data_IF_946682090617
#
_entry.id   IF_946682090617
#
_cell.length_a   1.000
_cell.length_b   1.000
_cell.length_c   1.000
_cell.angle_alpha   90.00
_cell.angle_beta   90.00
_cell.angle_gamma   90.00
#
_symmetry.space_group_name_H-M   'P 1'
#
loop_
_entity.id
_entity.type
_entity.pdbx_description
1 polymer ?
#
# COMPACT_ATOMS: atom_id res chain seq x y z
N UNK A 1 -27.57 -11.48 -11.35
CA UNK A 1 -26.97 -10.96 -12.47
C UNK A 1 -26.14 -9.94 -11.77
N UNK A 2 -27.00 -9.19 -11.27
CA UNK A 2 -26.21 -7.80 -10.58
C UNK A 2 -25.40 -7.83 -9.32
N UNK A 3 -25.51 -8.86 -8.46
CA UNK A 3 -24.19 -9.68 -7.53
C UNK A 3 -22.85 -9.51 -8.83
N UNK A 4 -23.00 -10.68 -9.65
CA UNK A 4 -21.25 -10.69 -10.28
C UNK A 4 -21.38 -9.53 -11.30
N UNK A 5 -22.49 -8.88 -11.46
CA UNK A 5 -21.54 -7.61 -12.14
C UNK A 5 -20.62 -6.80 -11.06
N UNK A 6 -20.66 -6.48 -9.76
CA UNK A 6 -20.33 -5.74 -8.55
C UNK A 6 -19.33 -6.48 -8.38
N UNK A 7 -19.34 -8.11 -8.49
CA UNK A 7 -17.69 -8.65 -8.10
C UNK A 7 -16.99 -8.09 -9.31
N UNK A 8 -17.13 -8.01 -10.65
CA UNK A 8 -16.51 -8.00 -11.99
C UNK A 8 -16.04 -6.54 -11.30
N UNK A 9 -17.08 -5.28 -11.84
CA UNK A 9 -16.42 -4.39 -11.16
C UNK A 9 -15.87 -3.92 -10.25
N UNK A 10 -15.75 -4.64 -9.44
CA UNK A 10 -14.69 -4.97 -7.82
C UNK A 10 -13.64 -5.52 -8.26
N UNK A 11 -13.17 -6.41 -9.09
CA UNK A 11 -11.90 -7.25 -9.71
C UNK A 11 -11.78 -6.12 -10.44
N UNK A 12 -12.17 -5.52 -11.11
CA UNK A 12 -11.61 -3.92 -12.23
C UNK A 12 -11.59 -2.92 -11.60
N UNK A 13 -11.31 -2.86 -10.11
CA UNK A 13 -11.39 -1.66 -9.45
C UNK A 13 -12.18 -0.37 -9.73
N UNK A 14 -13.31 -0.79 -10.30
CA UNK A 14 -14.50 0.33 -10.17
C UNK A 14 -15.16 -0.13 -9.34
N UNK A 15 -14.77 0.73 -7.96
CA UNK A 15 -15.34 0.88 -6.72
C UNK A 15 -16.99 1.36 -6.40
N UNK A 16 -17.15 2.34 -7.39
CA UNK A 16 -18.18 3.05 -7.59
C UNK A 16 -19.47 2.25 -8.38
N UNK A 17 -19.31 1.54 -9.46
CA UNK A 17 -20.19 0.68 -10.21
C UNK A 17 -20.17 -0.15 -9.61
N UNK A 18 -18.93 -1.28 -8.73
CA UNK A 18 -19.06 -2.34 -7.52
C UNK A 18 -20.25 -1.72 -6.79
N UNK A 19 -20.14 -0.40 -6.31
CA UNK A 19 -21.12 -0.34 -5.41
C UNK A 19 -22.54 0.00 -5.01
N UNK A 20 -23.06 0.39 -6.63
CA UNK A 20 -23.96 0.89 -6.90
C UNK A 20 -24.56 -0.70 -7.56
N UNK A 21 -24.11 -1.52 -8.32
CA UNK A 21 -24.47 -3.02 -8.46
C UNK A 21 -25.14 -3.92 -7.19
N UNK A 22 -24.02 -3.48 -5.97
CA UNK A 22 -23.73 -4.34 -4.55
C UNK A 22 -25.57 -3.87 -4.17
N UNK A 23 -25.45 -2.66 -4.23
CA UNK A 23 -26.72 -1.95 -3.38
C UNK A 23 -27.85 -2.22 -4.11
N UNK A 24 -28.08 -2.05 -5.47
CA UNK A 24 -29.42 -2.71 -6.09
C UNK A 24 -29.54 -4.06 -5.85
N UNK A 25 -28.25 -5.40 -6.25
CA UNK A 25 -28.68 -6.31 -5.70
C UNK A 25 -28.71 -6.89 -4.64
N UNK A 26 -28.36 -5.95 -3.09
CA UNK A 26 -28.88 -6.07 -1.85
C UNK A 26 -30.57 -6.01 -1.74
N UNK A 27 -31.09 -4.56 -1.83
CA UNK A 27 -32.16 -4.01 -2.19
C UNK A 27 -33.26 -5.22 -2.81
N UNK A 28 -32.79 -5.68 -4.28
CA UNK A 28 -33.73 -6.51 -5.07
C UNK A 28 -33.67 -8.11 -4.24
N UNK A 29 -32.38 -8.48 -3.72
CA UNK A 29 -32.72 -9.77 -3.39
C UNK A 29 -33.82 -9.62 -1.17
N UNK A 30 -33.66 -8.73 -0.87
CA UNK A 30 -34.90 -8.40 0.14
C UNK A 30 -36.50 -8.90 0.10
N UNK A 31 -36.32 -8.04 -1.24
CA UNK A 31 -37.79 -7.86 -1.87
C UNK A 31 -38.11 -9.35 -2.27
N UNK A 32 -37.07 -10.47 -2.37
CA UNK A 32 -37.57 -12.10 -3.29
C UNK A 32 -37.42 -12.30 -2.20
N UNK A 33 -36.95 -12.62 -1.07
CA UNK A 33 -36.69 -13.28 -0.14
C UNK A 33 -34.90 -14.25 0.15
N UNK A 34 -33.84 -13.88 -1.03
CA UNK A 34 -32.82 -14.56 -1.57
C UNK A 34 -31.71 -13.80 -0.44
N UNK A 35 -31.54 -14.77 1.05
CA UNK A 35 -30.95 -14.25 2.02
C UNK A 35 -29.14 -14.63 1.82
N UNK A 36 -28.67 -15.71 0.64
CA UNK A 36 -27.38 -15.31 0.02
C UNK A 36 -27.22 -14.51 -0.50
N UNK A 37 -27.96 -13.92 -1.72
CA UNK A 37 -27.75 -12.90 -2.38
C UNK A 37 -27.47 -11.61 -1.58
N UNK A 38 -28.28 -11.30 -0.56
CA UNK A 38 -28.45 -10.51 0.35
C UNK A 38 -27.12 -10.09 1.17
N UNK A 39 -26.96 -11.20 1.41
CA UNK A 39 -25.79 -11.12 2.48
C UNK A 39 -24.39 -10.81 1.48
N UNK A 40 -24.25 -11.80 0.39
CA UNK A 40 -22.84 -11.12 -0.60
C UNK A 40 -22.96 -10.04 -0.89
N UNK A 41 -24.00 -9.14 -1.30
CA UNK A 41 -24.08 -8.18 -1.55
C UNK A 41 -23.67 -6.85 -0.62
N UNK A 42 -24.11 -6.74 0.58
CA UNK A 42 -23.94 -6.32 1.59
C UNK A 42 -22.83 -6.55 1.98
N UNK A 43 -21.44 -7.27 1.86
CA UNK A 43 -20.04 -7.53 2.17
C UNK A 43 -19.75 -7.36 0.91
N UNK A 44 -19.92 -7.07 -0.34
CA UNK A 44 -19.01 -6.55 -1.15
C UNK A 44 -19.40 -5.23 -1.42
N UNK A 45 -20.54 -4.23 -0.96
CA UNK A 45 -20.43 -3.47 -0.84
C UNK A 45 -19.52 -2.59 0.55
N UNK A 46 -19.56 -3.42 1.89
CA UNK A 46 -18.63 -2.97 3.02
C UNK A 46 -17.80 -3.16 2.53
N UNK A 47 -17.18 -3.37 1.54
CA UNK A 47 -15.84 -4.43 0.97
C UNK A 47 -15.06 -3.10 0.04
N UNK A 48 -15.83 -1.97 -0.85
CA UNK A 48 -15.79 -1.42 -0.94
C UNK A 48 -15.80 -0.06 -0.68
N UNK A 49 -16.33 0.21 0.58
CA UNK A 49 -16.13 1.32 1.41
C UNK A 49 -14.86 1.29 2.10
N UNK A 50 -14.97 -0.12 2.33
CA UNK A 50 -13.82 -0.04 3.51
C UNK A 50 -12.31 -0.13 2.66
N UNK A 51 -11.99 -0.05 1.19
CA UNK A 51 -11.15 -0.01 0.24
C UNK A 51 -10.72 1.45 0.40
N UNK A 52 -12.57 2.15 -0.01
CA UNK A 52 -12.14 3.58 -0.43
C UNK A 52 -11.71 4.36 1.15
N UNK A 53 -11.91 3.97 2.09
CA UNK A 53 -11.15 4.96 3.46
C UNK A 53 -12.57 5.40 4.43
N UNK A 54 -13.83 4.62 4.26
CA UNK A 54 -14.59 5.02 4.76
C UNK A 54 -15.29 3.51 5.35
N UNK A 55 -14.98 4.30 6.64
CA UNK A 55 -15.24 2.92 8.02
C UNK A 55 -16.31 2.84 8.66
N UNK A 56 -16.93 4.37 8.01
CA UNK A 56 -18.57 4.00 8.85
C UNK A 56 -19.34 3.51 7.56
N UNK A 57 -19.24 4.10 6.53
CA UNK A 57 -19.95 3.12 5.60
C UNK A 57 -19.90 1.88 5.51
N UNK A 58 -18.18 1.59 5.50
CA UNK A 58 -18.54 0.06 5.75
C UNK A 58 -19.30 -0.67 6.86
N UNK A 59 -18.60 -0.48 8.48
CA UNK A 59 -19.67 -0.63 9.22
C UNK A 59 -21.35 -1.11 9.07
N UNK A 60 -21.80 0.20 8.04
CA UNK A 60 -23.15 -0.15 7.98
C UNK A 60 -23.37 -1.32 7.09
N UNK A 61 -22.86 -2.08 6.34
CA UNK A 61 -22.48 -2.80 5.16
C UNK A 61 -22.52 -3.75 6.11
N UNK A 62 -21.18 -3.96 6.41
CA UNK A 62 -20.82 -5.39 6.76
C UNK A 62 -22.12 -5.50 8.58
N UNK A 63 -22.42 -4.72 9.00
CA UNK A 63 -23.84 -4.83 10.13
C UNK A 63 -24.86 -5.39 9.61
N UNK A 64 -25.01 -4.88 7.81
CA UNK A 64 -26.37 -5.37 7.04
C UNK A 64 -26.15 -6.76 6.90
N UNK A 65 -24.83 -7.46 6.25
CA UNK A 65 -24.64 -8.50 6.29
C UNK A 65 -24.66 -9.59 7.05
N UNK A 66 -24.25 -9.25 8.63
CA UNK A 66 -24.45 -10.43 9.22
C UNK A 66 -25.68 -10.27 9.98
N UNK A 67 -26.35 -9.83 9.19
CA UNK A 67 -28.16 -10.05 9.82
C UNK A 67 -28.78 -11.00 9.26
N UNK A 68 -27.98 -11.50 8.26
CA UNK A 68 -28.67 -12.69 7.18
C UNK A 68 -28.06 -13.96 7.95
N UNK A 69 -28.89 -14.81 7.66
CA UNK A 69 -28.24 -15.92 8.05
C UNK A 69 -26.97 -17.22 7.08
N UNK A 70 -26.06 -17.46 7.89
CA UNK A 70 -24.98 -18.49 7.32
C UNK A 70 -25.39 -18.92 6.14
N UNK A 71 -25.55 -19.19 4.95
CA UNK A 71 -25.78 -20.46 3.89
C UNK A 71 -25.11 -21.55 4.12
N UNK A 72 -24.36 -21.88 4.81
CA UNK A 72 -23.66 -23.16 5.22
C UNK A 72 -22.79 -23.84 3.57
N UNK A 73 -22.02 -24.45 4.15
CA UNK A 73 -21.93 -25.88 3.41
C UNK A 73 -20.67 -25.21 2.17
N UNK A 74 -21.11 -25.45 0.88
CA UNK A 74 -19.84 -24.90 -0.21
C UNK A 74 -19.99 -23.14 -0.01
N UNK A 75 -21.37 -22.31 -0.18
CA UNK A 75 -21.40 -20.97 -0.17
C UNK A 75 -20.88 -20.31 0.77
N UNK A 76 -20.94 -21.02 2.23
CA UNK A 76 -20.30 -20.32 3.16
C UNK A 76 -19.24 -19.49 3.01
N UNK A 77 -18.06 -20.05 2.08
CA UNK A 77 -16.54 -19.65 2.20
C UNK A 77 -16.84 -18.23 1.19
N UNK A 78 -17.92 -18.20 0.13
CA UNK A 78 -17.66 -17.26 -0.91
C UNK A 78 -18.40 -16.09 -0.56
N UNK A 79 -19.56 -16.38 0.63
CA UNK A 79 -20.02 -15.03 0.94
C UNK A 79 -19.85 -14.32 1.98
N UNK A 80 -18.84 -14.96 3.08
CA UNK A 80 -17.96 -14.16 4.01
C UNK A 80 -16.83 -13.30 3.93
N UNK A 81 -16.27 -14.01 2.88
CA UNK A 81 -14.79 -13.11 2.74
C UNK A 81 -14.74 -11.67 2.78
N UNK A 82 -15.76 -11.50 1.44
CA UNK A 82 -16.37 -9.71 1.09
C UNK A 82 -16.17 -8.79 2.91
N UNK A 83 -17.26 -9.44 3.86
CA UNK A 83 -17.48 -9.10 4.65
C UNK A 83 -16.61 -8.84 5.84
N UNK A 84 -15.98 -10.07 5.84
CA UNK A 84 -14.98 -9.87 7.08
C UNK A 84 -13.57 -9.06 6.55
N UNK A 85 -13.26 -9.03 5.30
CA UNK A 85 -12.24 -8.14 4.38
C UNK A 85 -12.13 -7.07 5.15
N UNK A 86 -13.44 -6.28 4.83
CA UNK A 86 -14.38 -5.28 4.95
C UNK A 86 -14.68 -4.85 6.51
N UNK A 87 -14.83 -5.67 7.41
CA UNK A 87 -14.77 -5.66 8.77
C UNK A 87 -13.12 -5.38 9.10
N UNK A 88 -12.06 -6.35 8.72
CA UNK A 88 -10.84 -6.00 8.80
C UNK A 88 -10.01 -4.76 8.83
N UNK A 89 -10.36 -4.58 7.62
CA UNK A 89 -10.16 -2.58 7.27
C UNK A 89 -10.27 -1.75 7.65
N UNK A 90 -12.03 -1.89 7.97
CA UNK A 90 -12.57 -0.79 8.80
C UNK A 90 -11.93 -0.69 10.48
N UNK A 91 -12.31 -1.58 10.67
CA UNK A 91 -11.57 -1.93 12.58
C UNK A 91 -9.88 -1.26 12.34
N UNK A 92 -9.38 -2.02 11.73
CA UNK A 92 -7.92 -1.15 11.03
C UNK A 92 -7.61 0.30 11.08
N UNK A 93 -8.70 0.88 10.27
CA UNK A 93 -8.61 2.42 9.79
C UNK A 93 -9.23 3.07 11.69
N UNK A 94 -9.91 2.62 12.23
CA UNK A 94 -10.47 3.28 13.71
C UNK A 94 -9.54 2.32 14.82
N UNK A 95 -8.16 1.87 14.40
CA UNK A 95 -7.57 1.17 15.58
C UNK A 95 -8.08 0.63 16.49
N UNK A 96 -8.83 -0.48 16.10
CA UNK A 96 -9.62 -1.28 16.70
C UNK A 96 -8.77 -3.05 16.21
N UNK A 97 -7.29 -3.09 16.53
CA UNK A 97 -6.68 -4.21 16.39
C UNK A 97 -7.17 -5.39 16.95
N UNK A 98 -7.68 -5.54 18.17
CA UNK A 98 -8.65 -6.59 18.56
C UNK A 98 -9.54 -7.02 17.92
N UNK A 99 -10.53 -6.16 17.19
CA UNK A 99 -11.56 -6.69 15.92
C UNK A 99 -11.19 -6.73 14.48
N UNK A 100 -10.02 -6.11 14.20
CA UNK A 100 -9.41 -6.75 12.95
C UNK A 100 -8.45 -8.38 13.01
N UNK A 101 -8.03 -8.29 14.47
CA UNK A 101 -7.42 -9.47 14.63
C UNK A 101 -8.50 -10.50 14.83
N UNK A 102 -9.34 -10.83 14.92
CA UNK A 102 -10.56 -11.39 14.87
C UNK A 102 -11.33 -12.11 13.25
N UNK A 103 -11.36 -10.28 13.00
CA UNK A 103 -12.27 -11.00 11.38
C UNK A 103 -10.78 -11.70 10.60
N UNK A 104 -9.85 -11.12 10.73
CA UNK A 104 -8.41 -11.91 9.98
C UNK A 104 -8.58 -13.54 10.31
N UNK A 105 -8.79 -13.56 11.77
CA UNK A 105 -8.35 -15.03 12.17
C UNK A 105 -9.81 -15.70 11.52
N UNK A 106 -10.40 -15.80 11.64
CA UNK A 106 -11.89 -15.74 10.82
C UNK A 106 -11.82 -15.81 9.48
N UNK A 107 -11.35 -15.14 8.65
CA UNK A 107 -11.08 -14.84 7.45
C UNK A 107 -9.95 -16.09 6.90
N UNK A 108 -8.79 -16.41 8.41
CA UNK A 108 -7.98 -17.32 6.99
C UNK A 108 -6.97 -16.69 6.00
N UNK A 109 -6.55 -17.52 5.38
CA UNK A 109 -5.86 -17.45 3.99
C UNK A 109 -6.40 -17.38 2.59
N UNK A 110 -6.18 -17.02 1.91
CA UNK A 110 -7.16 -17.02 1.04
C UNK A 110 -6.57 -18.60 0.24
N UNK A 111 -7.99 -19.25 -0.51
CA UNK A 111 -7.97 -20.71 -1.10
C UNK A 111 -7.52 -20.25 -2.65
N UNK A 112 -7.37 -21.41 -2.99
CA UNK A 112 -6.54 -21.35 -4.63
C UNK A 112 -7.89 -20.71 -5.94
N UNK A 113 -8.74 -21.42 -5.38
CA UNK A 113 -10.13 -20.73 -5.95
C UNK A 113 -10.56 -19.62 -5.55
N UNK A 114 -10.58 -18.64 -4.39
CA UNK A 114 -11.02 -17.17 -4.04
C UNK A 114 -10.64 -16.19 -4.88
N UNK A 115 -11.73 -15.88 -5.16
CA UNK A 115 -12.15 -14.74 -6.62
C UNK A 115 -11.56 -13.27 -5.21
N UNK A 116 -11.74 -13.37 -4.70
CA UNK A 116 -11.56 -12.12 -3.58
C UNK A 116 -9.96 -12.16 -3.41
N UNK A 117 -9.01 -12.80 -3.27
CA UNK A 117 -7.29 -13.43 -3.46
C UNK A 117 -6.99 -11.95 -2.57
N UNK A 118 -6.99 -10.73 -3.53
CA UNK A 118 -5.93 -9.86 -3.60
C UNK A 118 -6.58 -8.51 -2.56
N UNK A 119 -7.70 -9.08 -2.10
CA UNK A 119 -8.09 -8.45 -0.91
C UNK A 119 -7.60 -8.94 0.77
N UNK A 120 -8.00 -10.04 0.05
CA UNK A 120 -8.08 -10.93 1.43
C UNK A 120 -6.07 -10.24 1.78
N UNK A 121 -5.07 -10.79 1.48
CA UNK A 121 -3.53 -10.68 0.96
C UNK A 121 -3.49 -9.44 1.74
N UNK A 122 -4.32 -8.44 0.88
CA UNK A 122 -4.17 -7.10 1.31
C UNK A 122 -4.44 -6.61 2.82
N UNK A 123 -5.39 -7.07 3.62
CA UNK A 123 -5.86 -6.51 4.80
C UNK A 123 -5.14 -7.57 5.74
N UNK A 124 -4.38 -8.68 4.79
CA UNK A 124 -3.17 -9.24 6.19
C UNK A 124 -2.44 -8.50 6.13
N UNK A 125 -1.40 -7.49 4.94
CA UNK A 125 -0.56 -6.45 4.97
C UNK A 125 -0.90 -5.51 5.19
N UNK A 126 -2.05 -4.93 5.45
CA UNK A 126 -2.13 -3.69 6.29
C UNK A 126 -2.20 -3.81 7.72
N UNK A 127 -2.83 -5.01 8.04
CA UNK A 127 -2.86 -5.61 9.64
C UNK A 127 -1.39 -5.71 10.05
N UNK A 128 -0.56 -6.08 9.30
CA UNK A 128 1.37 -6.49 9.24
C UNK A 128 1.76 -5.31 9.20
N UNK A 129 1.30 -3.98 8.90
CA UNK A 129 2.44 -2.92 8.90
C UNK A 129 1.73 -2.14 9.92
N UNK A 130 0.73 -2.47 11.49
CA UNK A 130 0.20 -2.01 12.67
C UNK A 130 1.17 -2.79 13.67
N UNK A 131 1.41 -4.56 13.18
CA UNK A 131 2.05 -5.38 14.01
C UNK A 131 4.05 -5.24 14.36
N UNK A 132 4.42 -4.60 13.25
CA UNK A 132 5.40 -4.76 13.41
C UNK A 132 6.08 -6.49 12.12
N UNK A 133 4.87 -6.86 11.86
CA UNK A 133 5.39 -8.36 11.16
C UNK A 133 5.69 -8.35 9.32
N UNK A 134 6.16 -7.52 9.23
CA UNK A 134 5.93 -6.99 7.57
C UNK A 134 6.70 -8.13 6.84
N UNK A 135 7.56 -9.18 7.54
CA UNK A 135 8.15 -10.31 6.76
C UNK A 135 6.87 -11.47 6.75
N UNK A 136 6.86 -11.94 7.33
CA UNK A 136 5.24 -12.64 7.50
C UNK A 136 4.56 -12.39 6.45
N UNK A 137 4.42 -11.28 6.05
CA UNK A 137 2.96 -10.55 5.41
C UNK A 137 3.72 -10.78 3.92
N UNK A 138 4.58 -10.45 3.62
CA UNK A 138 5.37 -10.05 2.33
C UNK A 138 5.37 -11.55 1.92
N UNK A 139 5.83 -12.63 2.79
CA UNK A 139 6.35 -13.81 2.51
C UNK A 139 4.56 -14.61 2.23
N UNK A 140 3.38 -14.19 3.03
CA UNK A 140 2.35 -14.50 2.57
C UNK A 140 1.57 -13.82 1.00
N UNK A 141 2.05 -12.97 0.70
CA UNK A 141 1.84 -11.73 -0.40
C UNK A 141 2.45 -12.36 -2.07
N UNK A 142 4.25 -12.83 -1.71
CA UNK A 142 4.10 -13.70 -2.63
C UNK A 142 4.24 -14.69 -2.81
N UNK A 143 3.88 -15.38 -1.95
CA UNK A 143 2.89 -16.88 -1.94
C UNK A 143 1.67 -17.04 -2.16
N UNK A 144 0.56 -16.05 -2.52
CA UNK A 144 -0.28 -15.74 -2.82
C UNK A 144 -0.14 -15.76 -4.75
N UNK A 145 0.99 -14.62 -5.37
CA UNK A 145 1.14 -14.26 -5.67
C UNK A 145 1.66 -15.13 -7.20
N UNK A 146 2.43 -15.92 -6.05
CA UNK A 146 2.13 -17.47 -7.26
C UNK A 146 1.27 -18.44 -7.59
N UNK A 147 0.44 -18.39 -6.30
CA UNK A 147 -0.74 -19.34 -6.55
C UNK A 147 -1.42 -18.89 -7.40
N UNK A 148 -2.12 -18.02 -7.55
CA UNK A 148 -3.39 -16.79 -8.18
C UNK A 148 -2.25 -15.85 -9.26
N UNK A 149 -1.15 -16.92 -10.18
CA UNK A 149 -0.37 -16.08 -11.08
C UNK A 149 -1.28 -15.94 -12.21
N UNK A 150 -1.95 -16.12 -13.31
CA UNK A 150 -3.25 -15.90 -14.15
C UNK A 150 -4.16 -15.34 -13.42
N UNK A 151 -4.42 -14.61 -12.37
CA UNK A 151 -5.41 -13.97 -12.13
C UNK A 151 -4.71 -12.31 -11.94
N UNK A 152 -3.15 -12.35 -11.41
CA UNK A 152 -2.35 -11.40 -11.80
C UNK A 152 -1.83 -10.87 -12.56
N UNK A 153 -2.80 -10.17 -13.53
CA UNK A 153 -2.41 -9.36 -15.20
C UNK A 153 -1.97 -7.98 -14.97
N UNK A 154 -1.80 -7.62 -15.98
CA UNK A 154 -2.42 -5.50 -15.93
C UNK A 154 -3.55 -5.33 -16.28
N UNK A 155 -4.34 -6.51 -16.38
CA UNK A 155 -6.03 -5.72 -16.67
C UNK A 155 -7.00 -6.08 -14.96
N UNK A 156 -6.11 -6.43 -14.14
CA UNK A 156 -6.72 -6.83 -12.80
C UNK A 156 -6.14 -5.79 -12.06
N UNK A 157 -6.92 -5.17 -11.01
CA UNK A 157 -7.10 -4.72 -10.06
C UNK A 157 -5.92 -5.60 -8.95
N UNK A 158 -5.51 -6.63 -8.87
CA UNK A 158 -4.76 -6.98 -7.83
C UNK A 158 -3.61 -6.81 -7.79
N UNK A 159 -3.34 -6.29 -9.23
CA UNK A 159 -1.91 -5.99 -9.90
C UNK A 159 -1.60 -4.61 -8.64
N UNK A 160 -1.97 -3.42 -8.95
CA UNK A 160 -1.56 -2.37 -8.52
C UNK A 160 -2.09 -2.08 -7.34
N UNK A 161 -3.04 -2.80 -6.51
CA UNK A 161 -2.96 -3.06 -4.78
C UNK A 161 -2.13 -3.97 -4.41
N UNK A 162 -1.32 -4.80 -4.74
CA UNK A 162 -0.45 -6.13 -4.66
C UNK A 162 0.94 -5.10 -4.89
N UNK A 163 1.09 -4.51 -5.66
CA UNK A 163 2.36 -3.82 -6.01
C UNK A 163 2.64 -2.66 -4.24
N UNK A 164 1.57 -1.94 -4.50
CA UNK A 164 1.37 -1.22 -3.18
C UNK A 164 1.53 -1.34 -1.80
N UNK A 165 0.75 -2.54 -1.54
CA UNK A 165 1.13 -3.35 -0.50
C UNK A 165 2.76 -3.78 -0.29
N UNK A 166 3.11 -4.26 -1.33
CA UNK A 166 4.01 -4.52 -1.22
C UNK A 166 5.41 -3.61 -1.15
N UNK A 167 5.30 -2.70 -1.68
CA UNK A 167 5.74 -1.07 -1.65
C UNK A 167 6.18 -0.97 -0.13
N UNK A 168 4.77 -1.07 0.87
CA UNK A 168 4.95 -0.82 2.14
C UNK A 168 5.20 -1.62 3.27
N UNK A 169 5.40 -2.81 2.04
CA UNK A 169 5.90 -4.16 3.39
C UNK A 169 7.46 -3.82 3.35
N UNK A 170 7.83 -3.67 2.06
CA UNK A 170 8.98 -3.04 1.74
C UNK A 170 9.88 -1.88 2.45
N UNK A 171 9.20 -0.76 2.79
CA UNK A 171 9.21 0.25 3.60
C UNK A 171 9.48 0.12 4.77
N UNK A 172 8.63 -0.94 5.32
CA UNK A 172 8.35 -1.12 7.13
C UNK A 172 9.56 -2.13 7.35
N UNK A 173 10.10 -2.80 6.65
CA UNK A 173 11.12 -3.65 6.79
C UNK A 173 12.73 -3.05 6.15
N UNK A 174 12.49 -1.63 5.96
CA UNK A 174 13.72 -0.91 5.53
C UNK A 174 14.97 -1.11 4.10
N UNK A 175 13.82 -1.91 2.84
CA UNK A 175 14.54 -2.12 2.49
C UNK A 175 14.07 -1.52 0.80
N UNK A 176 14.79 -0.45 1.04
CA UNK A 176 14.27 0.74 0.00
C UNK A 176 14.46 0.67 -1.28
N UNK A 177 16.25 0.38 -1.44
CA UNK A 177 16.67 -0.47 -2.91
C UNK A 177 15.51 -1.44 -3.71
N UNK A 178 14.81 -2.18 -2.76
CA UNK A 178 13.76 -3.24 -3.10
C UNK A 178 12.20 -2.71 -3.36
N UNK A 179 12.18 -1.86 -2.37
CA UNK A 179 11.23 -0.45 -2.91
C UNK A 179 11.10 0.41 -4.11
N UNK A 180 12.03 0.62 -4.32
CA UNK A 180 12.63 1.72 -5.28
C UNK A 180 12.52 0.84 -6.41
N UNK A 181 12.94 -0.49 -6.54
CA UNK A 181 12.96 -1.32 -7.83
C UNK A 181 11.50 -1.55 -8.03
N UNK A 182 10.86 -1.87 -7.47
CA UNK A 182 9.59 -2.35 -7.90
C UNK A 182 8.48 -0.91 -8.04
N UNK A 183 8.39 0.52 -7.57
CA UNK A 183 8.27 1.46 -8.18
C UNK A 183 8.56 2.18 -9.40
N UNK A 184 9.73 1.37 -9.93
CA UNK A 184 10.06 1.99 -11.11
C UNK A 184 9.83 1.10 -12.31
N UNK A 185 8.95 -0.45 -11.87
CA UNK A 185 8.09 -1.17 -12.54
C UNK A 185 6.74 -0.85 -12.84
N UNK A 186 6.42 0.36 -12.12
CA UNK A 186 4.62 0.57 -12.40
C UNK A 186 5.16 1.96 -13.01
N UNK A 187 4.31 1.70 -14.74
CA UNK A 187 4.51 2.55 -15.68
C UNK A 187 3.58 4.06 -15.17
N UNK A 188 2.84 4.11 -14.31
CA UNK A 188 2.07 5.07 -14.16
C UNK A 188 1.52 5.31 -12.54
N UNK A 189 2.52 5.59 -11.67
CA UNK A 189 1.76 5.55 -10.30
C UNK A 189 0.80 6.01 -9.83
N UNK A 190 0.55 7.28 -10.61
CA UNK A 190 -0.62 8.24 -10.29
C UNK A 190 -1.92 7.89 -11.09
N UNK A 191 -1.50 6.42 -11.60
CA UNK A 191 -3.22 5.92 -12.94
C UNK A 191 -3.93 5.21 -11.42
N UNK A 192 -3.73 5.17 -10.14
CA UNK A 192 -4.43 4.62 -9.26
C UNK A 192 -3.86 5.24 -7.62
N UNK A 193 -5.01 5.47 -6.77
CA UNK A 193 -4.79 6.24 -5.22
C UNK A 193 -3.97 5.16 -5.08
N UNK A 194 -3.85 3.54 -4.58
CA UNK A 194 -3.06 3.09 -3.82
C UNK A 194 -1.77 3.59 -4.33
N UNK A 195 -1.12 2.74 -5.53
CA UNK A 195 0.19 2.93 -6.31
C UNK A 195 0.84 4.40 -5.75
N UNK A 196 -0.18 5.48 -6.22
CA UNK A 196 0.30 7.23 -5.73
C UNK A 196 0.73 7.03 -4.34
N UNK A 197 -0.34 6.57 -3.19
CA UNK A 197 0.33 7.11 -1.84
C UNK A 197 1.50 6.14 -1.56
N UNK A 198 1.67 5.27 -1.95
CA UNK A 198 2.58 4.11 -1.45
C UNK A 198 3.83 4.34 -2.44
N UNK A 199 3.92 4.84 -3.34
CA UNK A 199 5.02 5.80 -3.90
C UNK A 199 5.21 7.39 -3.74
N UNK A 200 4.56 7.77 -3.45
CA UNK A 200 5.05 8.81 -2.77
C UNK A 200 5.41 8.73 -1.66
N UNK A 201 4.92 7.98 -0.64
CA UNK A 201 5.55 7.93 0.70
C UNK A 201 7.01 7.29 0.51
N UNK A 202 6.96 6.48 -0.42
CA UNK A 202 8.56 5.59 -1.01
C UNK A 202 9.54 6.65 -1.27
N UNK A 203 9.12 8.06 -1.96
CA UNK A 203 9.72 9.14 -2.13
C UNK A 203 10.44 9.76 -1.47
N UNK A 204 9.36 10.08 -0.22
CA UNK A 204 9.31 11.19 1.01
C UNK A 204 10.29 10.41 1.83
N UNK A 205 10.29 9.43 1.97
CA UNK A 205 11.33 8.23 2.82
C UNK A 205 12.59 7.88 2.73
N UNK A 206 12.42 8.31 1.21
CA UNK A 206 14.02 8.11 1.05
C UNK A 206 14.77 9.67 0.43
N UNK A 207 14.19 10.84 0.72
CA UNK A 207 14.29 12.56 0.86
C UNK A 207 14.24 12.91 -0.25
N UNK A 208 13.46 12.15 -1.08
CA UNK A 208 13.13 13.03 -2.45
C UNK A 208 11.73 13.49 -2.36
N UNK A 209 11.99 15.09 -1.45
CA UNK A 209 10.44 15.52 -1.30
C UNK A 209 9.42 15.76 -2.13
N UNK A 210 10.71 16.73 -3.51
CA UNK A 210 10.16 17.64 -4.29
C UNK A 210 9.32 16.34 -5.49
N UNK A 211 10.19 15.40 -5.54
CA UNK A 211 9.24 13.71 -6.63
C UNK A 211 8.32 13.42 -5.99
N UNK A 212 7.95 13.71 -4.71
CA UNK A 212 7.12 13.02 -3.66
C UNK A 212 5.95 13.90 -4.00
N UNK A 213 5.67 15.34 -3.87
CA UNK A 213 4.78 16.55 -3.91
C UNK A 213 4.78 16.19 -5.49
N UNK A 214 5.62 16.30 -6.16
CA UNK A 214 5.10 16.32 -7.78
C UNK A 214 4.26 15.23 -8.31
N UNK A 215 4.44 14.16 -7.41
CA UNK A 215 3.67 12.75 -7.83
C UNK A 215 2.39 13.19 -7.21
N UNK A 216 2.04 13.38 -6.40
CA UNK A 216 0.73 13.96 -5.42
C UNK A 216 -0.08 14.76 -6.10
N UNK A 217 0.66 15.68 -7.04
CA UNK A 217 0.08 16.54 -7.94
C UNK A 217 -0.87 15.84 -9.31
N UNK A 218 -0.36 14.74 -9.73
CA UNK A 218 -0.99 14.05 -10.61
C UNK A 218 -1.82 13.91 -10.73
N UNK A 219 -2.65 13.71 -9.38
CA UNK A 219 -4.27 13.18 -9.55
C UNK A 219 -5.29 14.00 -9.22
N UNK A 220 -6.01 13.89 -10.09
CA UNK A 220 -7.47 14.09 -9.54
C UNK A 220 -8.48 13.79 -8.64
N UNK A 221 -8.24 14.68 -7.15
CA UNK A 221 -9.39 14.00 -6.47
C UNK A 221 -10.68 14.56 -6.71
N UNK A 222 -11.33 15.07 -7.57
CA UNK A 222 -12.34 15.61 -8.11
C UNK A 222 -13.23 14.80 -8.86
N UNK A 223 -12.63 13.62 -9.15
CA UNK A 223 -13.76 12.20 -9.75
C UNK A 223 -14.28 11.43 -8.19
N UNK A 224 -13.70 10.18 -8.42
CA UNK A 224 -14.02 9.15 -7.25
C UNK A 224 -13.53 9.52 -6.09
N UNK A 225 -14.23 9.59 -4.99
CA UNK A 225 -13.83 9.67 -3.40
C UNK A 225 -13.12 8.42 -3.14
N UNK A 226 -11.49 8.79 -2.70
CA UNK A 226 -10.95 7.92 -1.82
C UNK A 226 -10.43 8.27 -0.04
N UNK A 227 -11.14 8.90 0.35
CA UNK A 227 -10.43 9.79 1.78
C UNK A 227 -9.45 9.10 2.61
N UNK A 228 -9.01 7.68 2.33
CA UNK A 228 -7.82 7.03 2.67
C UNK A 228 -6.12 7.39 1.77
N UNK A 229 -6.27 6.70 0.86
CA UNK A 229 -5.62 7.60 0.09
C UNK A 229 -5.22 8.95 -0.34
N UNK A 230 -6.80 9.86 -0.23
CA UNK A 230 -6.18 11.30 -0.20
C UNK A 230 -5.59 11.67 1.13
N UNK A 231 -6.20 11.43 2.41
CA UNK A 231 -5.59 11.67 3.44
C UNK A 231 -3.95 11.73 3.36
N UNK A 232 -3.49 9.98 2.89
CA UNK A 232 -2.31 9.78 3.08
C UNK A 232 -1.32 10.81 1.92
N UNK A 233 -2.19 10.82 0.78
CA UNK A 233 -1.28 11.66 -0.24
C UNK A 233 -0.91 12.94 0.49
N UNK A 234 -1.99 13.47 0.90
CA UNK A 234 -1.60 14.73 1.88
C UNK A 234 -0.41 14.82 2.95
N UNK A 235 -0.40 13.70 3.69
CA UNK A 235 0.40 13.72 5.04
C UNK A 235 1.84 13.53 4.41
N UNK A 236 2.06 12.65 3.55
CA UNK A 236 3.32 12.47 2.43
C UNK A 236 3.63 14.14 2.25
N UNK A 237 2.61 14.42 1.71
CA UNK A 237 2.84 16.55 1.52
C UNK A 237 3.05 17.14 2.57
N UNK A 238 2.70 16.85 3.25
CA UNK A 238 2.80 17.65 4.66
C UNK A 238 4.30 17.55 5.66
N UNK A 239 4.89 16.57 5.24
CA UNK A 239 5.61 16.09 5.78
C UNK A 239 6.94 16.45 4.89
N UNK A 240 6.74 16.52 3.48
CA UNK A 240 7.82 16.67 2.36
C UNK A 240 7.79 18.65 2.98
N UNK A 241 6.51 19.19 2.67
CA UNK A 241 7.17 20.49 2.75
C UNK A 241 7.51 21.02 3.91
N UNK A 242 7.56 20.13 5.19
CA UNK A 242 7.96 20.94 6.27
C UNK A 242 9.21 20.43 6.20
N UNK A 243 9.90 19.69 5.85
CA UNK A 243 11.30 18.78 5.64
C UNK A 243 11.97 20.19 4.34
N UNK A 244 11.03 21.00 3.48
CA UNK A 244 11.76 21.84 2.29
C UNK A 244 11.40 23.10 2.87
N UNK A 245 11.66 23.52 3.72
CA UNK A 245 11.27 24.47 4.91
C UNK A 245 10.24 25.12 4.16
N UNK A 246 9.21 24.94 4.23
CA UNK A 246 7.85 25.42 3.48
C UNK A 246 6.49 25.11 4.13
N UNK A 247 6.43 25.87 5.20
CA UNK A 247 5.62 25.70 6.58
C UNK A 247 3.83 26.09 6.39
N UNK A 248 3.37 26.91 5.87
CA UNK A 248 2.51 27.37 4.87
C UNK A 248 1.79 26.23 4.07
N UNK A 249 2.48 25.65 3.34
CA UNK A 249 2.60 24.76 2.34
C UNK A 249 1.77 22.70 3.30
N UNK A 250 2.64 23.36 4.21
CA UNK A 250 2.81 22.33 5.27
C UNK A 250 1.76 22.10 6.13
N UNK A 251 1.72 23.34 6.76
CA UNK A 251 0.46 23.39 7.62
C UNK A 251 -1.04 23.46 6.35
N UNK A 252 -1.20 23.63 5.61
CA UNK A 252 -2.38 23.63 4.50
C UNK A 252 -2.49 22.21 4.27
N UNK A 253 -2.15 21.02 4.07
CA UNK A 253 -1.71 20.38 3.68
C UNK A 253 -2.05 18.93 4.83
N UNK A 254 -1.46 19.16 5.85
CA UNK A 254 -1.82 18.71 7.37
C UNK A 254 -3.69 19.24 8.09
N UNK A 255 -4.09 20.26 7.74
CA UNK A 255 -5.07 20.96 8.10
C UNK A 255 -6.50 19.59 7.37
N UNK A 256 -5.96 20.09 6.31
CA UNK A 256 -7.17 18.96 5.12
C UNK A 256 -6.95 17.74 5.41
N UNK A 257 -5.66 17.11 5.70
CA UNK A 257 -5.53 15.66 6.26
C UNK A 257 -6.50 15.39 7.03
N UNK A 258 -6.24 16.25 8.70
CA UNK A 258 -6.98 16.25 9.41
C UNK A 258 -8.38 16.30 9.58
N UNK A 259 -9.09 17.35 8.42
CA UNK A 259 -10.59 17.60 7.95
C UNK A 259 -11.23 16.55 7.61
N UNK A 260 -10.46 15.56 6.63
CA UNK A 260 -10.80 14.26 6.12
C UNK A 260 -10.91 13.51 7.39
N UNK A 261 -9.97 12.93 7.91
CA UNK A 261 -10.01 12.45 9.66
C UNK A 261 -11.27 12.69 9.76
N UNK A 262 -11.49 13.88 10.58
CA UNK A 262 -12.68 14.23 11.11
C UNK A 262 -14.07 14.04 10.53
N UNK A 263 -14.17 14.10 9.49
CA UNK A 263 -15.16 13.90 8.83
C UNK A 263 -15.14 12.16 8.49
N UNK A 264 -14.43 11.65 8.38
CA UNK A 264 -14.84 9.95 7.81
C UNK A 264 -14.49 8.93 8.97
N UNK A 265 -13.83 9.38 9.94
CA UNK A 265 -12.95 8.82 11.35
C UNK A 265 -12.20 7.86 10.65
N UNK A 266 -11.39 8.47 9.80
CA UNK A 266 -10.05 7.56 9.79
C UNK A 266 -9.06 8.01 10.51
N UNK A 267 -8.30 7.01 11.38
CA UNK A 267 -7.29 7.55 12.33
C UNK A 267 -5.81 6.73 11.65
N UNK A 268 -6.27 5.30 11.44
CA UNK A 268 -4.63 4.78 10.92
C UNK A 268 -4.03 5.90 9.95
N UNK A 269 -4.28 6.58 8.89
CA UNK A 269 -3.06 7.15 8.10
C UNK A 269 -2.24 7.80 8.79
N UNK A 270 -2.75 8.75 10.10
CA UNK A 270 -1.73 9.14 11.09
C UNK A 270 -0.19 8.72 11.28
N UNK A 271 -0.33 7.23 11.59
CA UNK A 271 0.64 6.46 11.68
C UNK A 271 1.58 6.07 10.49
N UNK A 272 1.13 6.50 9.32
CA UNK A 272 2.18 6.45 8.22
C UNK A 272 2.83 7.33 8.03
N UNK A 273 2.90 8.44 8.85
CA UNK A 273 4.06 9.22 9.25
C UNK A 273 4.63 9.47 10.58
N UNK A 274 6.35 9.78 11.26
CA UNK A 274 6.47 10.07 11.98
C UNK A 274 5.87 10.49 13.27
N UNK A 275 6.18 10.14 14.64
CA UNK A 275 5.23 10.59 15.58
C UNK A 275 5.74 12.20 16.05
N UNK A 276 7.36 12.47 15.65
CA UNK A 276 7.99 13.68 15.88
C UNK A 276 7.08 14.62 15.03
N UNK A 277 7.20 14.48 13.60
CA UNK A 277 6.06 14.67 12.63
C UNK A 277 5.04 15.21 12.33
N UNK A 278 3.98 14.59 13.15
CA UNK A 278 2.54 14.33 13.91
C UNK A 278 2.86 16.02 14.72
N UNK A 279 3.77 15.72 15.95
CA UNK A 279 3.60 17.10 16.76
C UNK A 279 4.33 17.89 15.97
N UNK A 280 5.04 18.08 15.43
CA UNK A 280 5.37 19.05 14.45
C UNK A 280 4.34 19.97 13.54
N UNK A 281 3.73 18.71 13.08
CA UNK A 281 2.32 19.80 12.30
C UNK A 281 1.50 19.97 13.09
N UNK A 282 1.15 19.54 13.69
CA UNK A 282 0.26 19.81 14.67
C UNK A 282 0.40 21.21 15.47
N UNK A 283 1.47 21.42 15.97
CA UNK A 283 2.28 22.72 16.48
C UNK A 283 2.06 23.49 15.68
N UNK A 284 1.73 23.76 14.31
CA UNK A 284 1.77 24.35 13.47
C UNK A 284 0.14 24.51 12.66
N UNK A 285 -0.47 23.86 13.43
CA UNK A 285 -1.57 23.69 13.01
C UNK A 285 -2.94 24.78 13.84
N UNK A 286 -3.31 25.51 12.84
CA UNK A 286 -4.56 26.52 13.07
C UNK A 286 -5.46 26.45 13.82
N UNK A 287 -6.04 24.65 13.64
CA UNK A 287 -7.44 24.29 14.01
C UNK A 287 -7.13 23.00 14.87
N UNK A 288 -7.33 22.30 15.34
CA UNK A 288 -7.18 21.36 16.50
C UNK A 288 -8.24 20.25 15.75
N UNK A 289 -7.70 18.39 15.32
CA UNK A 289 -8.86 17.61 14.94
C UNK A 289 -8.92 16.90 16.40
N UNK A 290 -10.46 16.49 15.93
CA UNK A 290 -10.91 15.90 17.67
C UNK A 290 -10.38 14.02 16.97
N UNK A 291 -10.56 13.94 15.27
CA UNK A 291 -10.14 12.66 15.05
C UNK A 291 -8.62 12.30 15.35
N UNK A 292 -7.28 13.14 15.34
CA UNK A 292 -6.23 13.04 15.88
C UNK A 292 -5.86 13.08 17.46
N UNK A 293 -6.71 14.29 18.01
CA UNK A 293 -6.45 13.69 19.28
C UNK A 293 -7.18 12.52 20.12
N UNK A 294 -8.22 12.04 19.32
CA UNK A 294 -8.22 10.42 19.23
C UNK A 294 -7.32 9.22 19.12
N UNK A 295 -6.73 9.42 17.86
CA UNK A 295 -5.21 8.80 17.53
C UNK A 295 -4.33 9.06 18.53
N UNK A 296 -4.29 10.23 19.21
CA UNK A 296 -2.91 10.17 19.99
C UNK A 296 -3.01 9.55 21.06
N UNK A 297 -4.77 9.18 21.92
CA UNK A 297 -4.75 8.25 22.91
C UNK A 297 -4.25 6.86 22.82
N UNK A 298 -4.35 6.24 21.32
CA UNK A 298 -4.36 4.89 21.47
C UNK A 298 -2.74 4.65 21.29
N UNK A 299 -1.80 5.74 20.38
CA UNK A 299 -0.72 5.27 20.89
C UNK A 299 -0.35 4.94 19.94
N UNK A 300 -0.38 4.31 18.74
CA UNK A 300 -0.43 3.23 17.76
C UNK A 300 1.18 3.42 17.66
N UNK A 301 2.17 1.67 17.27
CA UNK A 301 3.29 1.88 16.47
C UNK A 301 3.02 2.49 15.01
N UNK A 302 4.31 3.53 14.58
CA UNK A 302 4.69 3.40 13.55
C UNK A 302 4.25 2.53 12.76
N UNK A 303 3.97 2.84 11.35
CA UNK A 303 3.95 1.57 10.07
C UNK A 303 5.48 1.66 9.34
N UNK A 304 5.76 2.67 9.34
CA UNK A 304 7.21 2.88 8.84
C UNK A 304 8.35 3.47 9.57
N UNK A 305 9.95 3.15 9.47
CA UNK A 305 10.62 3.89 9.85
C UNK A 305 10.77 5.60 9.02
N UNK A 306 11.12 6.70 9.81
CA UNK A 306 11.15 8.38 9.71
C UNK A 306 11.85 8.36 8.47
N UNK A 307 12.94 7.54 8.18
CA UNK A 307 13.24 7.88 6.78
C UNK A 307 14.05 6.07 6.72
N UNK A 308 13.95 5.97 5.13
CA UNK A 308 14.90 4.85 4.89
C UNK A 308 16.10 5.07 4.07
N UNK A 309 17.33 4.29 4.12
CA UNK A 309 18.39 4.45 3.05
C UNK A 309 18.60 3.43 2.13
N UNK A 310 19.07 4.30 1.08
CA UNK A 310 19.09 3.41 0.02
C UNK A 310 20.28 3.50 -0.67
N UNK A 311 20.98 2.38 -1.55
CA UNK A 311 22.27 2.59 -2.16
C UNK A 311 21.97 3.15 -3.74
N UNK A 312 22.60 4.55 -3.98
CA UNK A 312 22.42 4.84 -5.43
C UNK A 312 23.55 5.00 -6.06
N UNK A 313 23.70 4.55 -6.88
CA UNK A 313 24.71 3.75 -8.09
C UNK A 313 24.86 4.98 -9.36
N UNK A 314 26.09 5.71 -9.63
CA UNK A 314 25.80 6.52 -10.50
C UNK A 314 25.91 5.42 -11.69
N UNK A 315 25.58 5.86 -13.06
CA UNK A 315 25.41 5.46 -14.17
C UNK A 315 26.15 4.65 -14.53
N UNK A 316 27.82 5.06 -14.40
CA UNK A 316 29.30 4.50 -14.54
C UNK A 316 29.34 3.06 -13.77
N UNK A 317 28.51 3.46 -12.39
CA UNK A 317 29.03 2.13 -11.36
C UNK A 317 28.00 1.60 -12.12
N UNK A 318 27.21 1.69 -12.33
CA UNK A 318 25.63 0.74 -12.59
C UNK A 318 26.48 -0.20 -14.12
N UNK A 319 26.86 0.53 -14.74
CA UNK A 319 27.35 -0.13 -16.14
C UNK A 319 28.79 -1.34 -15.42
N UNK A 320 29.53 -0.36 -14.52
CA UNK A 320 30.65 -1.25 -14.29
C UNK A 320 29.94 -2.57 -13.61
N UNK A 321 28.74 -2.48 -12.64
CA UNK A 321 28.28 -4.07 -11.67
C UNK A 321 27.67 -4.44 -12.71
N UNK A 322 27.09 -3.97 -13.97
CA UNK A 322 26.50 -4.92 -14.75
C UNK A 322 28.06 -5.67 -15.83
N UNK A 323 28.47 -5.19 -16.09
CA UNK A 323 29.47 -6.07 -16.86
C UNK A 323 30.56 -7.24 -15.66
N UNK A 324 30.53 -6.27 -14.35
CA UNK A 324 30.91 -7.32 -12.86
C UNK A 324 30.21 -8.62 -12.94
N UNK A 325 29.05 -8.58 -12.88
CA UNK A 325 27.99 -9.64 -13.14
C UNK A 325 27.86 -10.41 -14.26
N UNK A 326 28.48 -10.41 -15.43
CA UNK A 326 28.63 -10.98 -16.54
C UNK A 326 30.29 -11.51 -16.11
N UNK A 327 30.45 -11.72 -15.26
CA UNK A 327 32.34 -12.57 -15.52
C UNK A 327 33.24 -11.42 -15.93
N UNK A 328 33.13 -10.61 -16.06
CA UNK A 328 33.85 -9.58 -17.16
C UNK A 328 35.31 -9.25 -15.63
N UNK A 329 36.35 -9.48 -16.52
CA UNK A 329 37.83 -8.59 -15.74
C UNK A 329 37.94 -7.72 -16.12
N UNK A 330 38.81 -6.85 -15.53
CA UNK A 330 38.84 -5.59 -15.13
C UNK A 330 39.69 -4.95 -16.88
N UNK A 331 40.05 -5.47 -17.00
CA UNK A 331 41.17 -5.27 -18.71
C UNK A 331 39.80 -5.22 -19.61
N UNK A 332 39.16 -6.28 -20.03
CA UNK A 332 37.75 -6.12 -20.47
C UNK A 332 36.59 -5.06 -20.42
N UNK A 333 36.64 -5.19 -19.18
CA UNK A 333 35.54 -4.07 -18.95
C UNK A 333 35.78 -2.60 -19.39
N UNK A 334 37.26 -2.18 -18.85
CA UNK A 334 37.74 -1.41 -19.54
C UNK A 334 37.85 -0.73 -20.75
N UNK A 335 37.93 -1.51 -22.00
CA UNK A 335 38.01 -1.73 -23.43
C UNK A 335 36.50 -1.72 -23.89
N UNK A 336 35.66 -2.27 -23.23
CA UNK A 336 34.20 -1.96 -23.66
C UNK A 336 33.75 -0.48 -22.93
N UNK A 337 33.85 -0.28 -22.51
CA UNK A 337 33.49 1.40 -21.56
C UNK A 337 34.58 2.32 -22.18
N UNK A 338 35.55 2.21 -22.81
CA UNK A 338 36.54 2.81 -23.87
C UNK A 338 37.32 3.93 -22.83
N UNK A 339 37.42 2.82 -21.47
CA UNK A 339 38.21 3.98 -20.63
C UNK A 339 39.73 3.70 -20.32
N UNK A 340 39.82 3.54 -19.33
CA UNK A 340 41.73 3.18 -18.61
C UNK A 340 41.22 2.17 -17.36
N UNK A 341 42.61 0.75 -17.44
CA UNK A 341 42.00 -0.31 -16.65
C UNK A 341 42.08 0.30 -15.06
N UNK A 342 43.02 1.26 -14.75
CA UNK A 342 42.60 1.85 -13.51
C UNK A 342 41.45 3.15 -13.13
N UNK A 343 41.15 3.29 -14.72
CA UNK A 343 39.74 4.02 -13.80
C UNK A 343 38.48 2.85 -13.68
N UNK A 344 38.79 1.63 -14.48
CA UNK A 344 37.67 0.90 -13.84
C UNK A 344 37.64 0.25 -12.18
N UNK A 345 38.95 0.51 -11.91
CA UNK A 345 39.93 -0.03 -10.33
C UNK A 345 39.50 0.55 -9.73
N UNK A 346 39.21 2.05 -9.73
CA UNK A 346 38.85 3.07 -9.16
C UNK A 346 37.14 3.22 -8.98
N UNK A 347 36.11 2.87 -9.77
CA UNK A 347 34.74 3.08 -10.31
C UNK A 347 34.73 1.79 -9.10
N UNK A 348 35.00 0.32 -9.58
CA UNK A 348 35.34 -0.76 -8.45
C UNK A 348 35.46 -0.64 -7.15
N UNK A 349 36.38 0.36 -6.48
CA UNK A 349 36.57 0.87 -5.40
C UNK A 349 35.22 1.40 -4.64
N UNK A 350 34.57 2.09 -5.35
CA UNK A 350 33.68 3.43 -5.32
C UNK A 350 32.51 2.42 -5.20
N UNK A 351 32.44 1.69 -5.88
CA UNK A 351 30.84 0.36 -5.93
C UNK A 351 31.48 -0.38 -4.79
N UNK A 352 32.74 -0.77 -4.93
CA UNK A 352 32.34 -1.82 -3.24
C UNK A 352 32.13 -0.85 -2.22
N UNK A 353 32.32 0.32 -1.69
CA UNK A 353 32.55 1.01 -0.33
C UNK A 353 30.59 1.46 -1.09
N UNK A 354 30.33 1.84 -1.63
CA UNK A 354 28.92 1.79 -1.68
C UNK A 354 27.72 0.84 -0.98
N UNK A 355 28.67 0.01 -1.64
CA UNK A 355 27.51 -1.58 -1.52
C UNK A 355 28.05 -2.23 -0.12
N UNK A 356 28.75 -1.86 0.61
CA UNK A 356 29.77 -2.26 1.84
C UNK A 356 30.24 -3.25 1.72
N UNK A 357 30.91 -3.72 0.78
CA UNK A 357 31.57 -5.18 0.24
C UNK A 357 32.84 -4.80 0.42
N UNK A 358 33.56 -6.25 0.15
CA UNK A 358 35.03 -6.01 0.02
C UNK A 358 35.62 -7.06 -1.28
N UNK A 359 34.94 -7.66 -1.90
CA UNK A 359 35.04 -8.58 -2.69
C UNK A 359 34.18 -8.34 -3.89
N UNK A 360 34.25 -9.31 -5.22
CA UNK A 360 33.53 -9.11 -6.66
C UNK A 360 32.18 -10.09 -6.42
N UNK A 361 32.21 -11.28 -5.69
CA UNK A 361 31.62 -11.98 -5.39
C UNK A 361 30.37 -11.33 -4.51
N UNK A 362 30.72 -10.86 -3.02
CA UNK A 362 30.19 -9.97 -1.95
C UNK A 362 29.51 -8.72 -2.73
N UNK A 363 29.67 -8.05 -4.10
CA UNK A 363 29.25 -6.91 -4.93
C UNK A 363 27.88 -7.48 -5.23
N UNK A 364 27.86 -8.92 -6.43
CA UNK A 364 27.00 -9.41 -7.10
C UNK A 364 25.84 -10.12 -6.11
N UNK A 365 26.00 -10.40 -5.01
CA UNK A 365 25.35 -10.80 -4.18
C UNK A 365 24.71 -9.74 -3.51
N UNK A 366 24.66 -8.90 -2.94
CA UNK A 366 24.04 -7.90 -2.13
C UNK A 366 23.62 -6.84 -3.39
N UNK A 367 24.41 -6.62 -4.42
CA UNK A 367 23.68 -6.18 -5.48
C UNK A 367 22.36 -6.84 -6.09
N UNK A 368 22.23 -8.05 -6.23
CA UNK A 368 21.19 -9.25 -6.44
C UNK A 368 20.09 -8.57 -5.13
N UNK A 369 20.18 -9.07 -3.82
CA UNK A 369 19.94 -8.74 -2.87
C UNK A 369 18.84 -7.03 -2.84
N UNK A 370 19.69 -6.36 -3.48
CA UNK A 370 19.29 -5.01 -2.94
C UNK A 370 18.49 -4.69 -4.78
N UNK A 371 18.13 -5.37 -5.33
CA UNK A 371 17.94 -5.22 -6.80
C UNK A 371 18.41 -4.45 -7.62
N UNK A 372 19.62 -4.30 -7.51
CA UNK A 372 20.58 -3.12 -8.62
C UNK A 372 21.07 -3.86 -9.90
N UNK A 373 20.48 -5.43 -9.60
CA UNK A 373 20.84 -6.36 -10.88
C UNK A 373 20.05 -7.24 -11.67
#
# INVERSE_FOLDING_TARGET
MRLQWAINFQLSGRFTESTIKARMAYHGALSHGVDFIARNSAGSAALNWALAGEPRQARHWFELEQKHPDPGGWLEPVVKIAGLTARALAALDTLDFGDARIALTELGVPSDTEELWAFVVYAHSQFALTQSSASSALSLLHNAIGVHSKQYTATSFALPLLQSAEIDLLLALGEGNKATALAKEIADPAANPWTLASVARLRQRIGQNEAAVALCHQFDWSGESYPRAQMESLLVQAVAHSELGEPRLASQEWSRACSIADQTGLLRPFATIGSADVEKLESMAVTKSRALAEFSKSAPAESFPGSVRIVELTEREQKVLSLLALGMGSAAMADKLYVSVNTVKTQLRTLYKKLDVHNRNEAITKARQLRLL
#
